data_IF_827930544496
#
_entry.id   IF_827930544496
#
_cell.length_a   1.000
_cell.length_b   1.000
_cell.length_c   1.000
_cell.angle_alpha   90.00
_cell.angle_beta   90.00
_cell.angle_gamma   90.00
#
_symmetry.space_group_name_H-M   'P 1'
#
loop_
_entity.id
_entity.type
_entity.pdbx_description
1 polymer ?
#
# COMPACT_ATOMS: atom_id res chain seq x y z
N UNK A 1 4.73 40.20 1.49
CA UNK A 1 3.56 40.16 0.91
C UNK A 1 4.13 38.78 0.12
N UNK A 2 5.25 38.41 -0.42
CA UNK A 2 5.74 36.94 -0.71
C UNK A 2 5.14 35.93 0.13
N UNK A 3 4.84 35.90 1.99
CA UNK A 3 5.35 34.80 2.35
C UNK A 3 3.94 34.72 2.64
N UNK A 4 2.78 35.84 2.83
CA UNK A 4 1.41 35.53 2.62
C UNK A 4 1.01 34.43 1.54
N UNK A 5 1.53 34.48 0.35
CA UNK A 5 1.05 33.82 -0.63
C UNK A 5 1.54 32.66 -0.74
N UNK A 6 2.80 32.24 -0.70
CA UNK A 6 3.24 31.33 -0.68
C UNK A 6 3.51 29.92 0.62
N UNK A 7 3.32 30.74 1.53
CA UNK A 7 3.26 30.11 2.83
C UNK A 7 2.10 29.13 2.79
N UNK A 8 0.73 29.49 2.51
CA UNK A 8 -0.45 28.64 2.97
C UNK A 8 -0.07 27.77 1.53
N UNK A 9 -0.25 28.08 0.31
CA UNK A 9 0.40 27.15 -0.72
C UNK A 9 1.14 25.64 -0.52
N UNK A 10 2.09 26.09 -0.01
CA UNK A 10 3.16 24.91 0.46
C UNK A 10 2.06 24.03 1.93
N UNK A 11 2.02 25.01 2.49
CA UNK A 11 1.27 24.15 3.63
C UNK A 11 0.41 22.92 2.92
N UNK A 12 -0.39 23.91 2.08
CA UNK A 12 -1.03 22.74 1.68
C UNK A 12 -1.27 21.69 0.87
N UNK A 13 0.38 21.85 0.18
CA UNK A 13 0.72 21.31 -0.64
C UNK A 13 1.52 19.93 0.30
N UNK A 14 2.14 19.98 1.18
CA UNK A 14 2.64 19.18 2.04
C UNK A 14 1.56 18.75 2.59
N UNK A 15 0.61 18.88 3.41
CA UNK A 15 -0.49 18.43 4.13
C UNK A 15 -1.28 17.72 2.98
N UNK A 16 -1.10 17.53 1.46
CA UNK A 16 -1.82 16.58 0.52
C UNK A 16 -0.87 15.37 0.32
N UNK A 17 0.59 15.58 0.56
CA UNK A 17 1.34 14.54 0.22
C UNK A 17 1.44 13.39 1.68
N UNK A 18 1.16 14.22 2.50
CA UNK A 18 0.99 13.36 4.19
C UNK A 18 -0.08 12.62 3.79
N UNK A 19 -1.33 12.82 3.66
CA UNK A 19 -2.79 12.93 3.80
C UNK A 19 -2.30 10.69 2.23
N UNK A 20 -1.62 11.48 0.96
CA UNK A 20 -1.60 10.38 0.00
C UNK A 20 -0.75 9.47 0.89
N UNK A 21 0.21 9.80 1.69
CA UNK A 21 1.18 8.69 2.16
C UNK A 21 0.42 8.43 2.94
N UNK A 22 -0.08 8.21 4.02
CA UNK A 22 -1.29 7.45 4.91
C UNK A 22 -1.90 6.83 4.23
N UNK A 23 -2.60 6.99 3.25
CA UNK A 23 -3.25 6.04 2.54
C UNK A 23 -2.90 5.16 1.71
N UNK A 24 -1.14 4.79 0.97
CA UNK A 24 -0.64 4.20 0.65
C UNK A 24 -0.47 3.25 2.05
N UNK A 25 0.20 3.56 2.88
CA UNK A 25 0.99 3.33 4.01
C UNK A 25 -0.26 1.75 4.99
N UNK A 26 -1.40 2.32 4.50
CA UNK A 26 -2.86 1.81 5.16
C UNK A 26 -3.15 0.52 3.92
N UNK A 27 -2.95 1.14 2.59
CA UNK A 27 -3.32 -0.04 1.44
C UNK A 27 -1.92 -1.06 1.89
N UNK A 28 -0.76 -0.62 2.01
CA UNK A 28 0.33 -1.70 2.24
C UNK A 28 -0.42 -2.80 3.77
N UNK A 29 -0.57 -1.78 4.53
CA UNK A 29 -1.12 -2.27 6.22
C UNK A 29 -2.06 -3.56 5.92
N UNK A 30 -3.18 -3.29 5.08
CA UNK A 30 -4.11 -3.93 4.89
C UNK A 30 -3.98 -5.71 3.84
N UNK A 31 -2.81 -5.05 3.22
CA UNK A 31 -2.38 -5.92 1.88
C UNK A 31 -1.42 -6.86 2.63
N UNK A 32 -0.54 -6.61 3.79
CA UNK A 32 0.56 -7.49 4.21
C UNK A 32 -0.37 -8.59 4.67
N UNK A 33 -1.82 -8.47 5.43
CA UNK A 33 -2.41 -9.42 6.37
C UNK A 33 -3.51 -10.35 5.25
N UNK A 34 -3.60 -9.72 3.80
CA UNK A 34 -4.12 -10.65 2.63
C UNK A 34 -3.14 -12.06 2.53
N UNK A 35 -1.70 -12.30 3.13
CA UNK A 35 -0.81 -13.06 3.00
C UNK A 35 -1.46 -13.97 4.23
N UNK A 36 -1.30 -14.19 5.33
CA UNK A 36 -1.63 -14.83 6.38
C UNK A 36 -3.27 -15.62 6.15
N UNK A 37 -4.05 -14.46 5.76
CA UNK A 37 -5.39 -15.16 5.36
C UNK A 37 -5.51 -15.89 4.20
N UNK A 38 -4.46 -15.89 3.51
CA UNK A 38 -4.85 -16.80 2.41
C UNK A 38 -3.69 -17.61 2.75
N UNK A 39 -2.71 -18.01 3.48
CA UNK A 39 -1.98 -18.93 3.62
C UNK A 39 -3.12 -19.91 4.88
N UNK A 40 -3.75 -19.24 5.65
CA UNK A 40 -4.75 -19.90 6.14
C UNK A 40 -6.09 -20.56 6.19
N UNK A 41 -5.86 -20.27 4.33
CA UNK A 41 -7.11 -21.45 4.39
C UNK A 41 -7.18 -22.99 4.40
N UNK A 42 -8.19 -23.69 4.60
CA UNK A 42 -7.77 -25.26 4.42
C UNK A 42 -7.87 -25.59 3.03
N UNK A 43 -6.86 -24.98 2.08
CA UNK A 43 -6.96 -25.58 0.39
C UNK A 43 -6.74 -26.89 0.62
N UNK A 44 -6.25 -27.75 1.73
CA UNK A 44 -6.26 -29.54 1.42
C UNK A 44 -7.42 -30.07 1.37
N UNK A 45 -8.80 -29.78 1.88
CA UNK A 45 -10.16 -29.63 1.39
C UNK A 45 -11.24 -29.18 0.84
N UNK A 46 -10.62 -28.69 0.36
CA UNK A 46 -11.05 -27.63 -1.54
C UNK A 46 -10.68 -28.41 -2.51
N UNK A 47 -11.88 -28.46 -3.12
CA UNK A 47 -12.08 -29.08 -4.53
C UNK A 47 -11.10 -28.15 -5.42
N UNK A 48 -10.83 -28.49 -6.19
CA UNK A 48 -9.72 -28.61 -7.67
C UNK A 48 -9.81 -27.31 -7.96
N UNK A 49 -11.22 -26.90 -8.25
CA UNK A 49 -11.25 -25.25 -8.83
C UNK A 49 -10.97 -24.41 -7.95
N UNK A 50 -11.18 -24.20 -6.80
CA UNK A 50 -11.26 -23.79 -5.19
C UNK A 50 -9.17 -23.28 -4.95
N UNK A 51 -8.68 -24.67 -5.27
CA UNK A 51 -6.81 -24.81 -4.84
C UNK A 51 -6.64 -24.39 -6.00
N UNK A 52 -6.71 -24.04 -7.51
CA UNK A 52 -6.57 -23.35 -8.22
C UNK A 52 -6.55 -21.94 -8.08
N UNK A 53 -7.57 -21.50 -7.54
CA UNK A 53 -8.08 -19.94 -6.91
C UNK A 53 -7.07 -19.72 -5.47
N UNK A 54 -6.89 -20.41 -4.51
CA UNK A 54 -5.77 -20.41 -3.46
C UNK A 54 -4.27 -20.24 -4.12
N UNK A 55 -4.22 -21.28 -4.83
CA UNK A 55 -2.96 -21.39 -6.05
C UNK A 55 -2.37 -19.76 -6.76
N UNK A 56 -3.79 -19.11 -6.69
CA UNK A 56 -3.52 -18.05 -7.68
C UNK A 56 -3.35 -16.95 -6.72
N UNK A 57 -3.50 -17.08 -5.73
CA UNK A 57 -3.64 -15.91 -4.68
C UNK A 57 -2.65 -15.88 -3.67
N UNK A 58 -1.95 -16.87 -3.30
CA UNK A 58 -0.31 -17.47 -3.41
C UNK A 58 0.55 -17.06 -3.77
N UNK A 59 0.43 -17.43 -5.46
CA UNK A 59 1.11 -16.51 -6.23
C UNK A 59 0.88 -14.82 -6.22
N UNK A 60 0.25 -14.08 -5.97
CA UNK A 60 -0.31 -12.82 -5.68
C UNK A 60 0.66 -12.00 -4.59
N UNK A 61 -0.15 -12.76 -3.81
CA UNK A 61 0.22 -11.84 -2.23
C UNK A 61 1.46 -11.97 -1.58
N UNK A 62 2.60 -12.74 -2.16
CA UNK A 62 4.01 -13.21 -1.24
C UNK A 62 4.65 -11.89 -1.68
N UNK A 63 4.66 -10.76 -2.87
CA UNK A 63 5.19 -9.91 -3.27
C UNK A 63 4.09 -8.29 -1.97
N UNK A 64 5.16 -7.69 -1.15
CA UNK A 64 4.36 -6.62 -0.53
C UNK A 64 3.76 -5.63 -1.42
N UNK A 65 2.65 -5.30 -1.55
CA UNK A 65 2.23 -3.68 -2.02
C UNK A 65 3.08 -2.74 -1.99
N UNK A 66 4.11 -2.36 -2.76
CA UNK A 66 5.16 -0.87 -2.62
C UNK A 66 4.33 0.10 -3.88
N UNK A 67 3.53 0.84 -3.39
CA UNK A 67 3.31 1.70 -4.43
C UNK A 67 4.54 2.94 -4.78
N UNK A 68 5.21 2.84 -6.08
CA UNK A 68 6.15 3.58 -6.70
C UNK A 68 5.35 4.96 -7.04
N UNK A 69 6.38 6.25 -6.58
CA UNK A 69 6.19 7.39 -6.77
C UNK A 69 6.83 7.47 -8.27
N UNK A 70 6.05 7.35 -9.61
CA UNK A 70 6.60 7.56 -11.05
C UNK A 70 7.69 6.19 -11.02
N UNK A 71 7.53 5.27 -10.34
CA UNK A 71 8.93 4.24 -10.09
C UNK A 71 9.78 4.51 -9.68
N UNK A 72 10.22 5.51 -9.28
CA UNK A 72 11.27 5.83 -8.66
C UNK A 72 11.28 5.57 -7.07
N UNK A 73 10.23 6.25 -6.54
CA UNK A 73 10.58 6.13 -4.59
C UNK A 73 9.38 5.42 -4.27
N UNK A 74 9.22 4.91 -2.80
CA UNK A 74 7.97 4.44 -2.64
C UNK A 74 7.89 5.43 -1.82
N UNK A 75 6.50 5.39 -1.72
CA UNK A 75 5.43 6.20 -1.75
C UNK A 75 4.58 5.84 -0.44
N UNK A 76 5.36 6.05 1.41
CA UNK A 76 4.61 5.55 2.37
C UNK A 76 4.89 6.91 3.64
N UNK A 77 4.61 6.53 4.56
CA UNK A 77 5.08 7.54 5.45
C UNK A 77 6.52 7.90 6.26
N UNK A 78 7.64 6.95 5.62
CA UNK A 78 8.91 6.96 5.87
C UNK A 78 8.97 7.87 4.63
N UNK A 79 8.62 8.46 3.77
CA UNK A 79 9.40 8.68 2.58
C UNK A 79 9.01 10.53 3.19
N UNK A 80 7.82 11.01 4.10
CA UNK A 80 7.43 12.23 4.93
C UNK A 80 8.31 12.26 6.09
N UNK A 81 9.08 11.58 6.47
CA UNK A 81 9.51 12.05 7.63
C UNK A 81 11.52 12.12 7.62
N UNK A 82 11.57 11.80 6.08
CA UNK A 82 12.74 12.50 5.99
C UNK A 82 13.29 13.78 5.40
#
# INVERSE_FOLDING_TARGET
EALARYLPLTLTLFQQLIQLSIVFELVGTVSSKLNDAVYGLPWEDMDVKNRRTVAFFLLNVQEPVHVKALGLADVGVTSMTA
#
